data_IF_252393558524
#
_entry.id   IF_252393558524
#
_cell.length_a   1.000
_cell.length_b   1.000
_cell.length_c   1.000
_cell.angle_alpha   90.00
_cell.angle_beta   90.00
_cell.angle_gamma   90.00
#
_symmetry.space_group_name_H-M   'P 1'
#
loop_
_entity.id
_entity.type
_entity.pdbx_description
1 polymer ?
#
# COMPACT_ATOMS: atom_id res chain seq x y z
N UNK A 1 -12.02 6.53 8.70
CA UNK A 1 -11.15 5.60 8.04
C UNK A 1 -9.82 5.72 7.10
N UNK A 2 -8.81 5.84 6.85
CA UNK A 2 -8.00 6.49 6.38
C UNK A 2 -7.04 5.99 4.80
N UNK A 3 -7.41 5.41 4.60
CA UNK A 3 -6.92 4.57 3.27
C UNK A 3 -6.22 3.57 3.52
N UNK A 4 -6.14 2.99 4.72
CA UNK A 4 -5.46 1.25 5.16
C UNK A 4 -6.11 0.26 4.29
N UNK A 5 -4.97 -0.27 3.52
CA UNK A 5 -5.51 -1.37 2.20
C UNK A 5 -4.93 -2.64 3.31
N UNK A 6 -4.01 -2.81 4.08
CA UNK A 6 -3.42 -3.80 5.26
C UNK A 6 -4.54 -3.89 6.41
N UNK A 7 -5.10 -5.84 6.44
CA UNK A 7 -5.18 -6.09 7.89
C UNK A 7 -4.53 -7.07 8.24
N UNK A 8 -4.28 -7.13 9.51
CA UNK A 8 -3.85 -8.30 10.09
C UNK A 8 -4.91 -9.20 11.45
N UNK A 9 -4.34 -9.94 11.65
CA UNK A 9 -5.56 -11.38 11.72
C UNK A 9 -4.44 -11.43 13.44
N UNK A 10 -5.13 -11.85 15.07
CA UNK A 10 -4.38 -12.06 15.49
C UNK A 10 -5.08 -13.31 16.25
N UNK A 11 -3.99 -13.84 17.12
CA UNK A 11 -4.13 -15.53 17.84
C UNK A 11 -4.89 -16.07 16.92
N UNK A 12 -4.40 -16.40 14.83
CA UNK A 12 -4.64 -17.35 14.67
C UNK A 12 -3.83 -18.61 15.38
N UNK A 13 -4.93 -20.00 14.95
CA UNK A 13 -4.15 -21.00 15.30
C UNK A 13 -2.74 -21.76 14.22
N UNK A 14 -2.18 -21.87 15.46
CA UNK A 14 -0.65 -22.20 14.88
C UNK A 14 -0.31 -23.22 13.80
N UNK A 15 -0.97 -23.72 13.66
CA UNK A 15 -0.90 -24.59 12.29
C UNK A 15 -1.77 -24.12 10.65
N UNK A 16 -2.89 -22.94 11.13
CA UNK A 16 -2.90 -22.25 9.85
C UNK A 16 -2.16 -22.29 9.03
N UNK A 17 -2.25 -22.93 7.48
CA UNK A 17 -0.67 -22.18 6.62
C UNK A 17 -1.62 -20.92 5.72
N UNK A 18 -0.29 -20.60 4.87
CA UNK A 18 -1.21 -19.30 4.01
C UNK A 18 -2.33 -20.10 2.95
N UNK A 19 -2.62 -20.95 2.53
CA UNK A 19 -3.74 -21.96 1.98
C UNK A 19 -4.90 -21.80 2.68
N UNK A 20 -4.72 -21.93 3.70
CA UNK A 20 -5.92 -22.42 4.60
C UNK A 20 -6.70 -20.74 5.26
N UNK A 21 -5.76 -19.70 5.17
CA UNK A 21 -6.06 -18.44 4.86
C UNK A 21 -6.46 -17.98 3.66
N UNK A 22 -6.41 -18.20 2.45
CA UNK A 22 -6.77 -18.04 1.59
C UNK A 22 -8.53 -18.63 1.55
N UNK A 23 -8.94 -19.99 2.30
CA UNK A 23 -10.05 -20.62 2.18
C UNK A 23 -10.73 -19.75 3.51
N UNK A 24 -10.24 -18.99 4.18
CA UNK A 24 -11.08 -18.10 4.92
C UNK A 24 -11.20 -16.92 4.64
N UNK A 25 -10.61 -16.72 3.84
CA UNK A 25 -10.88 -15.17 3.02
C UNK A 25 -12.00 -15.43 2.13
N UNK A 26 -12.19 -16.67 1.67
CA UNK A 26 -12.90 -16.54 0.06
C UNK A 26 -14.25 -17.24 0.59
N UNK A 27 -14.41 -17.58 2.11
CA UNK A 27 -15.81 -17.46 3.23
C UNK A 27 -16.52 -15.88 3.53
N UNK A 28 -15.47 -15.02 3.09
CA UNK A 28 -16.03 -13.49 3.57
C UNK A 28 -16.98 -12.88 2.54
N UNK A 29 -17.75 -12.51 2.83
CA UNK A 29 -18.94 -11.47 1.64
C UNK A 29 -17.99 -10.07 1.48
N UNK A 30 -18.48 -9.43 0.07
CA UNK A 30 -19.16 -9.54 -0.82
C UNK A 30 -18.60 -10.69 -1.77
N UNK A 31 -18.85 -11.79 -2.48
CA UNK A 31 -18.89 -12.53 -3.30
C UNK A 31 -18.09 -11.93 -4.59
N UNK A 32 -17.36 -11.30 -4.27
CA UNK A 32 -16.31 -10.17 -5.11
C UNK A 32 -15.64 -11.65 -6.33
N UNK A 33 -16.59 -11.21 -7.19
CA UNK A 33 -16.43 -12.08 -8.49
C UNK A 33 -14.82 -12.14 -8.94
N UNK A 34 -13.68 -11.86 -8.54
CA UNK A 34 -12.57 -11.26 -8.74
C UNK A 34 -11.68 -11.52 -6.94
N UNK A 35 -10.56 -12.71 -6.59
CA UNK A 35 -9.85 -12.05 -5.82
C UNK A 35 -9.29 -10.68 -5.69
N UNK A 36 -9.73 -9.92 -4.23
CA UNK A 36 -9.63 -8.52 -4.20
C UNK A 36 -8.24 -8.18 -3.22
N UNK A 37 -7.41 -9.19 -3.23
CA UNK A 37 -6.24 -9.24 -2.13
C UNK A 37 -4.95 -9.39 -3.21
N UNK A 38 -4.03 -8.93 -2.35
CA UNK A 38 -2.91 -8.82 -3.40
C UNK A 38 -1.32 -9.04 -2.78
N UNK A 39 -1.62 -9.71 -1.29
CA UNK A 39 -0.72 -10.18 -0.43
C UNK A 39 -1.60 -11.06 0.48
N UNK A 40 -0.61 -12.05 1.11
CA UNK A 40 -1.21 -12.58 2.30
C UNK A 40 0.03 -13.41 2.58
N UNK A 41 -0.04 -13.24 3.90
CA UNK A 41 1.13 -13.84 4.81
C UNK A 41 0.72 -14.37 6.20
N UNK A 42 1.53 -15.65 6.35
CA UNK A 42 1.47 -16.30 7.88
C UNK A 42 3.02 -16.66 8.14
N UNK A 43 3.20 -16.03 8.63
CA UNK A 43 4.73 -15.86 9.06
C UNK A 43 5.06 -17.03 10.29
N UNK A 44 6.30 -17.83 9.98
CA UNK A 44 6.46 -18.86 10.71
C UNK A 44 7.61 -18.33 11.76
N UNK A 45 7.45 -19.59 13.08
CA UNK A 45 8.81 -19.02 14.08
C UNK A 45 9.55 -19.83 13.09
N UNK A 46 10.81 -19.07 13.47
CA UNK A 46 12.62 -19.25 13.09
C UNK A 46 12.43 -21.12 13.44
N UNK A 47 12.99 -21.69 11.99
CA UNK A 47 13.38 -23.26 12.43
C UNK A 47 12.16 -23.68 13.24
N UNK A 48 10.98 -23.00 12.98
CA UNK A 48 9.72 -23.66 13.98
C UNK A 48 9.07 -24.41 12.81
N UNK A 49 8.11 -25.34 13.04
CA UNK A 49 6.67 -26.32 12.85
C UNK A 49 5.36 -25.53 13.06
N UNK A 50 5.21 -24.05 13.47
CA UNK A 50 4.28 -23.28 13.72
C UNK A 50 4.33 -21.96 13.55
N UNK A 51 3.34 -21.03 13.06
CA UNK A 51 2.88 -20.06 12.91
C UNK A 51 2.88 -19.12 14.46
N UNK A 52 3.26 -17.84 14.08
CA UNK A 52 3.42 -16.74 15.01
C UNK A 52 2.30 -16.49 16.19
N UNK A 53 0.89 -16.97 15.37
CA UNK A 53 -0.58 -16.54 15.58
C UNK A 53 -0.80 -15.36 15.02
N UNK A 54 -0.34 -15.17 13.76
CA UNK A 54 -0.29 -13.52 12.89
C UNK A 54 -0.55 -14.23 11.55
N UNK A 55 -1.79 -13.29 11.18
CA UNK A 55 -1.23 -13.40 9.75
C UNK A 55 -1.71 -11.66 9.36
N UNK A 56 -1.42 -11.54 7.87
CA UNK A 56 -1.40 -10.09 7.41
C UNK A 56 -2.36 -10.44 6.27
N UNK A 57 -2.77 -9.56 5.54
CA UNK A 57 -3.62 -9.62 4.14
C UNK A 57 -3.63 -8.13 3.48
N UNK A 58 -3.04 -7.70 2.40
CA UNK A 58 -4.00 -6.71 1.95
C UNK A 58 -4.42 -6.68 0.67
N UNK A 59 -5.42 -5.79 0.25
CA UNK A 59 -6.09 -5.59 -0.57
C UNK A 59 -5.72 -4.92 -1.28
N UNK A 60 -6.24 -4.72 -3.01
CA UNK A 60 -5.66 -3.86 -3.78
C UNK A 60 -6.37 -2.48 -3.22
N UNK A 61 -7.31 -2.42 -2.56
CA UNK A 61 -8.03 -1.46 -2.89
C UNK A 61 -8.82 -0.87 -0.88
N UNK A 62 -8.34 0.04 -0.51
CA UNK A 62 -8.90 0.56 0.70
C UNK A 62 -9.99 0.38 1.24
N UNK A 63 -10.91 0.24 0.32
CA UNK A 63 -12.48 0.11 0.18
C UNK A 63 -12.94 -0.89 1.04
N UNK A 64 -12.11 -2.01 -0.50
CA UNK A 64 -12.10 -4.05 0.24
C UNK A 64 -11.89 -4.11 1.82
N UNK A 65 -10.52 -3.50 1.77
CA UNK A 65 -10.08 -4.16 3.30
C UNK A 65 -11.24 -3.47 4.49
N UNK A 66 -11.78 -1.76 4.08
CA UNK A 66 -12.63 -1.77 4.92
C UNK A 66 -14.09 -2.38 5.26
N UNK A 67 -14.44 -2.75 3.76
CA UNK A 67 -15.45 -3.79 3.84
C UNK A 67 -15.11 -5.17 4.47
N UNK A 68 -14.13 -5.30 4.32
CA UNK A 68 -13.54 -6.80 5.21
C UNK A 68 -13.64 -6.80 6.46
N UNK A 69 -12.92 -5.53 7.07
CA UNK A 69 -13.02 -5.34 8.55
C UNK A 69 -14.46 -5.55 8.77
N UNK A 70 -15.37 -4.46 8.25
CA UNK A 70 -17.01 -4.39 8.47
C UNK A 70 -17.35 -5.51 8.57
N UNK A 71 -17.60 -6.49 7.50
CA UNK A 71 -18.22 -8.09 7.18
C UNK A 71 -17.71 -8.56 8.56
N UNK A 72 -16.59 -8.18 9.35
CA UNK A 72 -16.26 -9.69 10.16
C UNK A 72 -17.02 -8.28 11.65
N UNK A 73 -17.36 -7.76 11.76
CA UNK A 73 -17.93 -7.19 12.85
C UNK A 73 -19.48 -8.16 13.45
N UNK A 74 -19.78 -8.29 12.22
CA UNK A 74 -21.28 -9.61 12.65
C UNK A 74 -20.92 -10.80 13.46
N UNK A 75 -22.10 -11.30 14.44
CA UNK A 75 -21.94 -12.34 15.15
C UNK A 75 -21.76 -13.89 14.28
N UNK A 76 -22.01 -13.72 13.17
CA UNK A 76 -21.79 -15.22 12.61
C UNK A 76 -20.52 -15.08 12.19
N UNK A 77 -20.15 -13.64 11.50
CA UNK A 77 -18.68 -14.01 10.87
C UNK A 77 -17.75 -14.18 12.29
N UNK A 78 -17.88 -13.76 13.27
CA UNK A 78 -17.03 -13.61 14.51
C UNK A 78 -16.59 -15.15 14.74
N UNK A 79 -17.92 -15.51 15.37
CA UNK A 79 -18.08 -17.21 15.47
C UNK A 79 -16.97 -17.68 13.79
N UNK A 80 -17.19 -17.81 13.09
CA UNK A 80 -16.52 -18.55 12.03
C UNK A 80 -14.94 -18.18 12.26
N UNK A 81 -14.24 -16.74 12.59
CA UNK A 81 -13.69 -16.37 13.00
C UNK A 81 -12.90 -17.54 13.99
N UNK A 82 -13.41 -17.45 15.47
CA UNK A 82 -13.32 -18.50 16.21
C UNK A 82 -12.62 -19.66 15.92
N UNK A 83 -13.63 -20.13 14.95
CA UNK A 83 -13.09 -21.72 14.58
C UNK A 83 -11.96 -21.66 14.10
N UNK A 84 -11.10 -20.93 13.49
CA UNK A 84 -10.06 -20.62 12.40
C UNK A 84 -9.00 -20.29 13.73
N UNK A 85 -9.01 -20.33 15.18
CA UNK A 85 -8.74 -19.43 16.17
C UNK A 85 -8.31 -18.03 15.98
N UNK A 86 -9.42 -17.47 15.16
CA UNK A 86 -8.60 -15.85 15.03
C UNK A 86 -9.77 -15.56 16.13
N UNK A 87 -8.78 -14.46 17.33
CA UNK A 87 -9.14 -14.14 18.27
C UNK A 87 -9.70 -12.28 17.68
N UNK A 88 -8.53 -11.93 16.93
CA UNK A 88 -9.02 -10.47 17.06
C UNK A 88 -8.95 -10.41 15.34
N UNK A 89 -9.28 -9.20 14.38
CA UNK A 89 -8.87 -8.81 13.37
C UNK A 89 -8.77 -6.76 13.24
N UNK A 90 -8.03 -6.53 12.55
CA UNK A 90 -7.84 -4.85 12.84
C UNK A 90 -6.82 -4.57 11.75
N UNK A 91 -6.55 -3.18 11.70
CA UNK A 91 -5.41 -2.46 10.80
C UNK A 91 -4.23 -3.25 10.99
N UNK A 92 -3.11 -3.42 10.19
CA UNK A 92 -1.58 -3.17 10.36
C UNK A 92 -1.33 -1.99 10.65
N UNK A 93 0.24 -1.99 11.00
CA UNK A 93 1.01 -0.87 10.89
C UNK A 93 1.55 -0.82 9.82
N UNK A 94 1.96 -2.03 8.81
CA UNK A 94 2.52 -1.60 7.73
C UNK A 94 1.43 -1.97 6.83
N UNK A 95 1.56 -0.91 5.52
CA UNK A 95 0.35 -0.31 4.80
C UNK A 95 0.70 -1.13 3.20
N UNK A 96 0.51 -1.43 2.61
CA UNK A 96 0.53 -1.81 1.26
C UNK A 96 1.03 -3.00 1.10
N UNK A 97 1.04 -4.02 0.11
CA UNK A 97 2.00 -4.87 -0.34
C UNK A 97 3.68 -4.87 -0.71
N UNK A 98 4.02 -3.91 -1.10
CA UNK A 98 5.42 -2.92 -1.26
C UNK A 98 5.93 -3.32 0.10
N UNK A 99 5.34 -2.44 1.28
CA UNK A 99 5.28 -1.93 2.58
C UNK A 99 5.83 -3.36 3.23
N UNK A 100 4.51 -4.45 3.22
CA UNK A 100 4.86 -5.55 3.99
C UNK A 100 6.02 -6.38 3.45
N UNK A 101 6.41 -6.36 1.87
CA UNK A 101 7.40 -6.68 1.61
C UNK A 101 8.54 -6.49 1.78
N UNK A 102 9.11 -5.25 1.97
CA UNK A 102 9.79 -4.92 2.31
C UNK A 102 10.14 -4.77 3.92
N UNK A 103 9.51 -5.34 4.79
CA UNK A 103 9.60 -5.40 6.02
C UNK A 103 9.84 -6.53 6.16
N UNK A 104 9.78 -7.74 5.36
CA UNK A 104 9.51 -9.04 5.55
C UNK A 104 11.31 -8.83 4.85
N UNK A 105 11.97 -8.83 4.07
CA UNK A 105 12.87 -8.71 3.41
C UNK A 105 14.11 -7.80 4.51
N UNK A 106 13.35 -6.94 4.86
CA UNK A 106 14.62 -6.23 6.40
C UNK A 106 14.45 -7.24 7.23
N UNK A 107 14.06 -8.05 7.30
CA UNK A 107 13.32 -8.88 9.01
C UNK A 107 14.21 -10.17 8.47
N UNK A 108 14.09 -10.51 7.39
CA UNK A 108 14.82 -12.16 7.32
C UNK A 108 15.39 -12.48 5.76
N UNK A 109 15.88 -11.04 5.04
CA UNK A 109 16.13 -11.32 3.93
C UNK A 109 15.73 -11.22 2.44
N UNK A 110 16.72 -12.01 1.69
CA UNK A 110 15.65 -12.89 0.39
C UNK A 110 15.45 -13.97 0.51
N UNK A 111 15.75 -14.69 1.69
CA UNK A 111 15.29 -15.71 1.92
C UNK A 111 14.05 -16.08 2.69
N UNK A 112 13.14 -15.26 3.60
CA UNK A 112 11.93 -15.00 3.34
C UNK A 112 11.17 -14.32 2.30
N UNK A 113 11.23 -14.74 1.16
CA UNK A 113 10.89 -14.36 0.06
C UNK A 113 10.70 -15.67 -0.65
N UNK A 114 11.35 -16.53 -0.62
CA UNK A 114 11.24 -17.84 -1.27
C UNK A 114 11.44 -18.93 -0.85
N UNK A 115 11.28 -18.92 0.77
CA UNK A 115 10.91 -19.81 1.82
C UNK A 115 9.64 -20.49 1.62
N UNK A 116 9.49 -21.98 2.05
CA UNK A 116 8.31 -22.94 1.63
C UNK A 116 6.96 -21.44 2.48
N UNK A 117 7.59 -20.55 3.93
CA UNK A 117 6.63 -19.99 4.06
C UNK A 117 6.65 -18.20 4.11
N UNK A 118 7.12 -18.34 2.63
CA UNK A 118 6.98 -17.08 2.09
C UNK A 118 5.89 -16.66 1.33
N UNK A 119 5.54 -15.00 1.84
CA UNK A 119 4.35 -14.80 1.49
C UNK A 119 3.85 -14.78 -0.08
N UNK A 120 2.18 -15.45 0.31
CA UNK A 120 1.18 -15.24 -1.60
C UNK A 120 1.54 -14.01 -1.96
N UNK A 121 1.53 -13.61 -3.15
CA UNK A 121 1.78 -12.67 -3.83
C UNK A 121 0.92 -12.32 -5.21
N UNK A 122 -0.03 -11.83 -5.30
CA UNK A 122 -0.77 -11.71 -6.51
C UNK A 122 -0.25 -10.14 -7.18
N UNK A 123 -0.71 -10.34 -8.31
CA UNK A 123 -0.70 -9.41 -9.47
C UNK A 123 -1.76 -9.26 -10.78
N UNK A 124 -2.48 -8.69 -10.85
CA UNK A 124 -4.24 -9.15 -11.75
C UNK A 124 -4.65 -10.49 -11.75
N UNK A 125 -4.73 -10.97 -10.16
CA UNK A 125 -5.50 -12.01 -10.25
C UNK A 125 -4.54 -13.07 -9.90
N UNK A 126 -3.22 -12.95 -10.89
CA UNK A 126 -2.38 -13.81 -10.80
C UNK A 126 -1.29 -14.17 -9.76
N UNK A 127 -0.80 -15.78 -9.74
CA UNK A 127 0.12 -15.62 -8.50
C UNK A 127 1.09 -15.41 -9.11
N UNK A 128 2.26 -14.18 -7.83
CA UNK A 128 3.37 -14.31 -9.05
C UNK A 128 4.74 -14.45 -8.07
N UNK A 129 5.72 -14.07 -7.94
CA UNK A 129 6.80 -14.47 -6.74
C UNK A 129 7.17 -12.90 -5.89
N UNK A 130 7.41 -13.05 -4.77
CA UNK A 130 7.03 -12.04 -3.76
C UNK A 130 8.40 -11.08 -3.78
N UNK A 131 9.74 -11.92 -4.49
CA UNK A 131 10.99 -11.15 -5.35
C UNK A 131 10.95 -10.30 -6.12
N UNK A 132 9.90 -10.71 -7.10
CA UNK A 132 9.45 -9.93 -8.40
C UNK A 132 8.73 -8.75 -7.99
N UNK A 133 7.97 -8.86 -7.29
CA UNK A 133 6.89 -7.84 -6.75
C UNK A 133 7.43 -7.01 -5.98
N UNK A 134 8.48 -7.34 -4.70
CA UNK A 134 9.08 -6.24 -4.32
C UNK A 134 9.76 -5.36 -5.24
N UNK A 135 10.61 -6.12 -6.01
CA UNK A 135 11.57 -5.47 -7.28
C UNK A 135 10.47 -4.23 -8.19
N UNK A 136 9.58 -4.60 -8.33
CA UNK A 136 8.34 -3.66 -9.28
C UNK A 136 8.27 -2.45 -8.24
N UNK A 137 7.76 -2.86 -7.04
CA UNK A 137 7.67 -1.72 -5.73
C UNK A 137 8.96 -1.01 -5.85
N UNK A 138 10.23 -1.37 -5.68
CA UNK A 138 11.20 -0.55 -5.72
C UNK A 138 11.23 0.45 -7.12
N UNK A 139 11.06 0.04 -8.01
CA UNK A 139 11.28 0.58 -9.29
C UNK A 139 10.30 2.01 -9.27
N UNK A 140 8.83 1.37 -8.99
CA UNK A 140 7.47 2.01 -8.88
C UNK A 140 8.39 3.26 -7.61
N UNK A 141 8.88 3.36 -6.43
CA UNK A 141 9.31 4.13 -5.51
C UNK A 141 10.41 5.04 -6.24
N UNK A 142 11.19 4.47 -7.15
CA UNK A 142 12.43 5.16 -7.79
C UNK A 142 11.90 6.07 -8.67
N UNK A 143 10.79 5.50 -9.52
CA UNK A 143 10.68 6.64 -10.83
C UNK A 143 9.67 7.90 -10.09
N UNK A 144 8.61 7.57 -8.94
CA UNK A 144 7.91 8.57 -8.23
C UNK A 144 8.99 9.51 -7.99
N UNK A 145 9.89 9.45 -7.46
CA UNK A 145 11.33 10.48 -6.54
C UNK A 145 11.89 11.50 -7.63
N UNK A 146 12.13 10.79 -9.20
CA UNK A 146 12.81 11.39 -10.09
C UNK A 146 11.77 12.84 -10.67
N UNK A 147 10.78 13.21 -10.55
CA UNK A 147 10.10 14.57 -11.19
C UNK A 147 10.28 15.71 -10.42
N UNK A 148 10.87 16.15 -9.21
CA UNK A 148 11.23 17.29 -8.52
C UNK A 148 12.34 17.75 -8.33
N UNK A 149 13.48 17.37 -8.76
CA UNK A 149 14.67 17.34 -8.96
C UNK A 149 15.56 18.39 -10.43
N UNK A 150 14.12 17.52 -11.45
CA UNK A 150 14.42 18.71 -12.57
C UNK A 150 13.81 19.68 -12.61
N UNK A 151 12.86 20.09 -11.80
CA UNK A 151 11.47 21.36 -12.16
C UNK A 151 12.76 22.40 -10.94
N UNK A 152 13.09 21.82 -9.67
CA UNK A 152 14.28 22.99 -9.28
C UNK A 152 15.58 23.57 -10.17
N UNK A 153 16.06 22.41 -10.76
CA UNK A 153 17.67 22.49 -11.27
C UNK A 153 16.80 23.80 -12.66
N UNK A 154 15.91 24.07 -13.14
CA UNK A 154 15.69 24.63 -14.00
C UNK A 154 15.22 25.97 -13.69
N UNK A 155 14.45 25.95 -12.45
CA UNK A 155 14.30 27.19 -11.51
C UNK A 155 15.52 28.17 -10.96
N UNK A 156 16.07 27.12 -10.69
CA UNK A 156 17.85 27.95 -10.75
C UNK A 156 18.52 28.14 -11.40
N UNK A 157 18.35 27.59 -12.17
CA UNK A 157 18.92 28.40 -13.84
C UNK A 157 18.39 29.56 -14.69
N UNK A 158 17.36 29.58 -14.40
CA UNK A 158 16.55 30.77 -14.44
C UNK A 158 16.97 32.44 -13.32
N UNK A 159 16.99 32.03 -12.96
CA UNK A 159 17.39 33.08 -11.57
C UNK A 159 18.63 33.59 -12.07
N UNK A 160 19.75 33.03 -12.31
CA UNK A 160 20.87 33.20 -13.02
C UNK A 160 20.88 33.57 -14.36
N UNK A 161 20.20 33.64 -15.11
CA UNK A 161 20.35 34.32 -16.50
C UNK A 161 19.57 35.54 -16.73
N UNK A 162 19.20 36.62 -15.72
CA UNK A 162 18.14 37.28 -15.35
C UNK A 162 18.74 38.62 -14.44
N UNK A 163 19.25 39.28 -14.54
CA UNK A 163 20.14 39.99 -13.31
C UNK A 163 21.23 40.89 -14.47
N UNK A 164 20.66 41.33 -15.65
CA UNK A 164 21.41 42.40 -16.59
C UNK A 164 19.75 42.72 -17.47
N UNK A 165 18.96 43.05 -16.92
CA UNK A 165 18.28 43.82 -17.86
C UNK A 165 18.14 45.47 -17.45
N UNK A 166 18.26 46.27 -18.19
CA UNK A 166 18.65 47.95 -17.46
C UNK A 166 17.27 48.33 -17.70
N UNK A 167 17.34 49.57 -16.50
CA UNK A 167 16.93 50.91 -16.65
C UNK A 167 16.16 51.14 -17.57
N UNK A 168 14.83 51.05 -17.70
CA UNK A 168 13.93 51.98 -18.29
C UNK A 168 13.19 52.60 -17.72
N UNK A 169 13.40 53.50 -17.59
CA UNK A 169 12.69 54.54 -16.72
C UNK A 169 10.79 54.58 -17.31
N UNK A 170 9.86 54.48 -16.77
CA UNK A 170 8.48 54.54 -16.87
C UNK A 170 8.39 56.21 -17.61
N UNK A 171 8.65 57.01 -18.45
CA UNK A 171 8.17 58.14 -18.78
C UNK A 171 6.64 58.51 -18.08
N UNK A 172 6.39 59.55 -17.53
CA UNK A 172 5.22 60.01 -17.48
C UNK A 172 4.74 60.69 -18.89
N UNK A 173 3.61 59.73 -19.09
CA UNK A 173 2.38 60.48 -20.02
C UNK A 173 1.15 61.15 -19.30
N UNK A 174 1.06 62.12 -18.96
CA UNK A 174 -0.17 62.72 -18.60
C UNK A 174 -1.08 63.11 -19.97
N UNK A 175 -2.42 62.59 -20.07
CA UNK A 175 -3.35 63.20 -20.69
C UNK A 175 -4.73 63.04 -20.15
N UNK A 176 -5.47 63.75 -20.17
CA UNK A 176 -6.97 63.83 -19.89
C UNK A 176 -7.72 63.23 -20.69
N UNK A 177 -9.39 62.88 -20.76
CA UNK A 177 -10.63 62.93 -21.29
C UNK A 177 -11.39 62.20 -20.58
N UNK A 178 -12.06 62.49 -19.80
CA UNK A 178 -13.62 63.16 -19.94
C UNK A 178 -14.54 62.34 -20.86
N UNK A 179 -15.63 62.07 -19.90
CA UNK A 179 -17.22 61.81 -20.71
C UNK A 179 -17.62 59.97 -20.03
N UNK A 180 -18.97 59.76 -19.31
CA UNK A 180 -19.96 60.67 -19.82
C UNK A 180 -21.08 59.53 -19.85
N UNK A 181 -21.89 58.97 -18.92
CA UNK A 181 -23.16 58.35 -19.46
C UNK A 181 -23.81 58.09 -20.52
N UNK A 182 -24.67 57.67 -20.41
CA UNK A 182 -26.10 57.06 -19.72
C UNK A 182 -26.12 55.92 -18.82
#
# INVERSE_FOLDING_TARGET
>A
DHGSTTAILRGLNRYVTASDLLRLLDYFPPHMERRVYDFVYVPWATGGTANIGLAFVNFEEHWHCRQFLQCLRSAPNQRRLLQWGVRSVGQSMIQGRGGNLEAICQKRGLAGMTDEDAPLVFHQGKTVSATWALEQHRLERQSRRTPQEGVRSLQSSRMQLGMDNDRFEPGVFNSSLQHASP
#
